data_IF_973938670277
#
_entry.id   IF_973938670277
#
_cell.length_a   1.000
_cell.length_b   1.000
_cell.length_c   1.000
_cell.angle_alpha   90.00
_cell.angle_beta   90.00
_cell.angle_gamma   90.00
#
_symmetry.space_group_name_H-M   'P 1'
#
loop_
_entity.id
_entity.type
_entity.pdbx_description
1 polymer ?
#
# COMPACT_ATOMS: atom_id res chain seq x y z
N UNK A 1 -6.84 -10.68 14.87
CA UNK A 1 -5.84 -10.20 13.68
C UNK A 1 -6.86 -9.47 12.49
N UNK A 2 -8.05 -10.41 11.94
CA UNK A 2 -8.27 -10.19 10.47
C UNK A 2 -9.34 -9.50 11.19
N UNK A 3 -10.00 -9.65 11.90
CA UNK A 3 -11.29 -8.41 12.60
C UNK A 3 -10.41 -6.79 13.16
N UNK A 4 -9.54 -6.86 13.24
CA UNK A 4 -8.47 -5.96 13.32
C UNK A 4 -8.42 -4.84 12.49
N UNK A 5 -7.79 -5.94 11.27
CA UNK A 5 -7.26 -5.53 10.17
C UNK A 5 -8.81 -4.63 8.59
N UNK A 6 -9.45 -5.91 9.06
CA UNK A 6 -10.78 -5.29 8.64
C UNK A 6 -11.99 -5.55 9.60
N UNK A 7 -12.08 -4.18 9.94
CA UNK A 7 -13.43 -4.05 11.03
C UNK A 7 -14.53 -4.07 10.35
N UNK A 8 -15.77 -4.10 11.40
CA UNK A 8 -16.79 -3.85 10.84
C UNK A 8 -16.77 -2.58 11.97
N UNK A 9 -17.43 -1.25 10.98
CA UNK A 9 -17.42 -0.18 11.44
C UNK A 9 -19.33 0.10 11.70
N UNK A 10 -18.80 0.14 13.38
CA UNK A 10 -20.46 0.86 13.62
C UNK A 10 -21.00 2.12 13.16
N UNK A 11 -22.42 2.33 13.37
CA UNK A 11 -22.82 3.68 13.08
C UNK A 11 -22.49 5.04 13.54
N UNK A 12 -21.36 5.55 12.85
CA UNK A 12 -20.44 6.86 13.36
C UNK A 12 -19.43 6.67 12.98
N UNK A 13 -18.65 5.21 13.05
CA UNK A 13 -17.37 4.99 13.27
C UNK A 13 -17.04 5.20 11.68
N UNK A 14 -15.68 6.19 11.97
CA UNK A 14 -15.04 6.13 10.58
C UNK A 14 -13.92 5.54 10.08
N UNK A 15 -13.70 5.09 8.90
CA UNK A 15 -12.08 4.53 8.42
C UNK A 15 -11.16 5.42 8.49
N UNK A 16 -10.20 4.91 9.17
CA UNK A 16 -8.58 5.35 9.00
C UNK A 16 -8.97 5.71 7.50
N UNK A 17 -8.20 7.69 7.94
CA UNK A 17 -8.22 8.96 6.69
C UNK A 17 -7.30 8.37 5.92
N UNK A 18 -6.32 8.03 5.92
CA UNK A 18 -5.34 7.26 4.74
C UNK A 18 -5.54 6.17 4.15
N UNK A 19 -6.19 5.04 4.64
CA UNK A 19 -7.55 4.43 3.87
C UNK A 19 -8.07 4.75 3.08
N UNK A 20 -9.26 5.50 3.58
CA UNK A 20 -10.23 6.38 3.06
C UNK A 20 -9.80 6.94 2.08
N UNK A 21 -9.03 8.23 1.84
CA UNK A 21 -8.04 8.70 1.19
C UNK A 21 -7.60 8.16 -0.18
N UNK A 22 -6.60 7.10 0.19
CA UNK A 22 -6.22 6.30 -0.91
C UNK A 22 -7.88 5.57 -1.50
N UNK A 23 -8.07 4.90 -1.17
CA UNK A 23 -9.26 4.43 -1.61
C UNK A 23 -10.42 5.03 -2.52
N UNK A 24 -10.60 5.92 -2.18
CA UNK A 24 -11.73 7.13 -2.60
C UNK A 24 -10.94 7.40 -4.03
N UNK A 25 -9.02 7.73 -4.28
CA UNK A 25 -8.52 7.94 -5.01
C UNK A 25 -8.92 6.72 -6.17
N UNK A 26 -8.45 5.42 -6.04
CA UNK A 26 -8.40 4.72 -6.68
C UNK A 26 -9.78 4.57 -7.49
N UNK A 27 -11.17 4.77 -6.62
CA UNK A 27 -12.14 4.71 -7.19
C UNK A 27 -12.46 6.06 -8.19
N UNK A 28 -12.01 6.70 -7.32
CA UNK A 28 -11.67 8.08 -8.62
C UNK A 28 -11.33 8.14 -10.03
N UNK A 29 -9.95 7.47 -9.96
CA UNK A 29 -8.96 7.04 -11.09
C UNK A 29 -9.92 6.18 -12.19
N UNK A 30 -10.36 4.70 -11.27
CA UNK A 30 -10.89 3.92 -11.80
C UNK A 30 -12.85 4.49 -12.84
N UNK A 31 -13.02 5.70 -12.02
CA UNK A 31 -13.72 6.43 -13.09
C UNK A 31 -13.49 7.15 -14.33
N UNK A 32 -12.22 7.96 -14.16
CA UNK A 32 -11.82 8.54 -15.21
C UNK A 32 -11.23 7.62 -16.56
N UNK A 33 -11.04 6.72 -16.20
CA UNK A 33 -10.20 5.47 -17.12
C UNK A 33 -11.82 3.98 -17.82
N UNK A 34 -13.07 4.96 -16.90
CA UNK A 34 -13.97 4.02 -17.22
C UNK A 34 -14.07 2.77 -17.18
N UNK A 35 -13.65 2.55 -15.90
CA UNK A 35 -13.44 1.52 -15.76
C UNK A 35 -14.71 0.93 -14.32
N UNK A 36 -15.50 0.19 -14.82
CA UNK A 36 -16.71 -0.21 -14.22
C UNK A 36 -16.85 -1.59 -13.23
N UNK A 37 -15.84 -2.69 -13.75
CA UNK A 37 -15.52 -3.95 -13.28
C UNK A 37 -15.46 -3.60 -11.52
N UNK A 38 -16.07 -4.22 -10.66
CA UNK A 38 -15.89 -4.34 -9.46
C UNK A 38 -14.71 -5.16 -9.06
N UNK A 39 -14.12 -6.31 -9.31
CA UNK A 39 -13.40 -6.98 -9.54
C UNK A 39 -11.88 -6.31 -9.86
N UNK A 40 -11.71 -5.49 -10.63
CA UNK A 40 -10.69 -4.71 -11.40
C UNK A 40 -10.64 -3.96 -9.97
N UNK A 41 -11.39 -2.85 -9.33
CA UNK A 41 -11.26 -1.91 -8.19
C UNK A 41 -11.14 -3.17 -6.73
N UNK A 42 -11.54 -3.87 -6.44
CA UNK A 42 -11.24 -4.70 -5.36
C UNK A 42 -9.39 -5.03 -5.44
N UNK A 43 -9.21 -5.56 -7.08
CA UNK A 43 -8.08 -6.07 -6.57
C UNK A 43 -6.63 -4.97 -7.13
N UNK A 44 -6.87 -3.39 -7.41
CA UNK A 44 -5.98 -2.34 -7.18
C UNK A 44 -6.35 -1.90 -5.34
N UNK A 45 -7.16 -2.48 -4.71
CA UNK A 45 -7.75 -1.89 -3.33
C UNK A 45 -6.46 -3.07 -2.76
N UNK A 46 -6.73 -4.16 -3.03
CA UNK A 46 -5.57 -5.25 -2.73
C UNK A 46 -4.55 -4.99 -2.75
N UNK A 47 -4.30 -4.68 -3.74
CA UNK A 47 -2.76 -4.88 -4.25
C UNK A 47 -1.80 -3.38 -4.05
N UNK A 48 -2.99 -2.05 -3.44
CA UNK A 48 -1.98 -1.47 -2.51
C UNK A 48 -2.07 -1.55 -0.96
N UNK A 49 -3.19 -2.42 -0.49
CA UNK A 49 -3.09 -2.45 0.73
C UNK A 49 -2.73 -3.33 1.28
N UNK A 50 -3.64 -4.56 1.62
CA UNK A 50 -3.43 -5.69 1.89
C UNK A 50 -2.39 -6.29 1.61
N UNK A 51 -2.12 -6.39 0.27
CA UNK A 51 -1.09 -7.25 -0.29
C UNK A 51 0.50 -6.68 0.42
N UNK A 52 0.72 -5.46 0.54
CA UNK A 52 1.97 -4.76 0.23
C UNK A 52 2.35 -4.34 1.76
N UNK A 53 1.29 -3.60 2.68
CA UNK A 53 1.20 -3.38 3.47
C UNK A 53 1.39 -4.43 5.26
N UNK A 54 -0.19 -5.37 4.57
CA UNK A 54 -0.34 -6.18 6.08
C UNK A 54 0.19 -7.36 5.88
N UNK A 55 0.06 -7.98 4.58
CA UNK A 55 0.93 -9.02 4.66
C UNK A 55 2.66 -9.32 5.23
N UNK A 56 2.97 -7.86 5.09
CA UNK A 56 4.83 -7.72 5.19
C UNK A 56 4.44 -7.54 6.60
N UNK A 57 4.10 -6.92 7.46
CA UNK A 57 3.60 -7.12 8.75
C UNK A 57 3.36 -7.95 9.41
N UNK A 58 2.21 -9.06 8.73
CA UNK A 58 1.91 -10.14 9.20
C UNK A 58 3.27 -10.93 9.52
N UNK A 59 4.22 -11.13 8.24
CA UNK A 59 5.29 -11.80 7.77
C UNK A 59 6.34 -11.84 9.10
N UNK A 60 6.51 -10.19 9.03
CA UNK A 60 7.37 -9.32 10.09
C UNK A 60 7.38 -8.20 10.99
N UNK A 61 6.74 -9.12 11.79
CA UNK A 61 6.32 -8.77 13.32
C UNK A 61 7.75 -7.95 14.10
N UNK A 62 9.04 -8.37 13.99
CA UNK A 62 10.39 -7.30 14.33
C UNK A 62 10.15 -6.25 13.87
N UNK A 63 9.21 -6.10 13.00
CA UNK A 63 9.54 -4.27 12.43
C UNK A 63 9.07 -3.55 13.12
N UNK A 64 8.03 -3.96 14.11
CA UNK A 64 6.57 -3.79 15.11
C UNK A 64 7.46 -3.43 15.97
N UNK A 65 7.95 -4.69 16.48
CA UNK A 65 8.53 -4.67 18.31
C UNK A 65 9.44 -5.59 18.29
N UNK A 66 10.47 -5.24 19.23
CA UNK A 66 11.84 -5.72 19.73
C UNK A 66 11.95 -7.67 19.75
N UNK A 67 11.08 -8.03 18.71
CA UNK A 67 11.57 -9.25 18.86
C UNK A 67 12.87 -10.01 17.94
N UNK A 68 13.04 -11.32 18.45
CA UNK A 68 13.71 -12.10 17.35
C UNK A 68 12.41 -13.20 17.18
N UNK A 69 12.52 -13.15 15.38
CA UNK A 69 11.99 -14.18 14.83
C UNK A 69 12.17 -15.41 14.32
N UNK A 70 11.97 -16.44 15.20
CA UNK A 70 12.32 -17.77 14.96
C UNK A 70 12.17 -18.50 13.73
N UNK A 71 12.90 -19.57 13.09
CA UNK A 71 12.52 -19.81 11.83
C UNK A 71 11.07 -20.76 11.86
N UNK A 72 10.70 -21.12 12.81
CA UNK A 72 9.71 -22.77 13.11
C UNK A 72 8.52 -21.05 12.96
N UNK A 73 8.68 -19.69 13.44
CA UNK A 73 7.08 -18.86 13.89
C UNK A 73 7.47 -17.92 12.52
N UNK A 74 8.30 -17.63 11.70
CA UNK A 74 8.29 -17.41 10.29
C UNK A 74 7.50 -18.29 9.14
N UNK A 75 7.70 -19.52 9.29
CA UNK A 75 7.17 -20.80 8.43
C UNK A 75 5.43 -20.39 8.73
N UNK A 76 4.90 -20.34 10.17
CA UNK A 76 3.62 -20.82 10.88
C UNK A 76 3.08 -19.38 9.97
N UNK A 77 4.06 -17.86 10.44
CA UNK A 77 3.27 -16.48 9.98
C UNK A 77 3.20 -16.62 8.35
N UNK A 78 4.10 -17.81 8.05
CA UNK A 78 4.22 -17.30 6.22
C UNK A 78 2.45 -18.13 6.13
N UNK A 79 2.07 -19.18 6.74
CA UNK A 79 0.50 -19.81 6.59
C UNK A 79 -0.26 -18.82 6.50
N UNK A 80 -0.41 -18.16 7.96
CA UNK A 80 -1.25 -17.13 8.42
C UNK A 80 -1.18 -16.11 7.18
N UNK A 81 -0.35 -15.72 6.90
CA UNK A 81 0.19 -14.72 5.59
C UNK A 81 -0.70 -15.39 4.37
N UNK A 82 -0.51 -16.48 3.83
CA UNK A 82 -1.48 -16.89 2.68
C UNK A 82 -2.75 -17.06 2.76
N UNK A 83 -3.16 -17.58 4.19
CA UNK A 83 -4.86 -17.43 4.39
C UNK A 83 -5.71 -16.00 4.24
N UNK A 84 -4.43 -15.37 4.67
CA UNK A 84 -4.82 -13.54 4.81
C UNK A 84 -4.92 -12.93 2.76
N UNK A 85 -3.95 -13.77 2.42
CA UNK A 85 -4.10 -13.33 1.10
C UNK A 85 -5.00 -13.94 -0.03
N UNK A 86 -5.33 -15.29 0.39
CA UNK A 86 -6.72 -16.03 -0.02
C UNK A 86 -7.60 -15.64 0.70
N UNK A 87 -8.18 -15.22 1.53
CA UNK A 87 -9.05 -14.08 1.68
C UNK A 87 -9.34 -12.95 1.36
N UNK A 88 -8.45 -11.90 0.67
CA UNK A 88 -8.51 -11.25 -0.11
C UNK A 88 -8.96 -10.96 -1.28
N UNK A 89 -8.62 -12.42 -2.36
CA UNK A 89 -8.86 -12.81 -3.48
C UNK A 89 -10.10 -12.79 -3.87
N UNK A 90 -10.43 -12.77 -5.26
CA UNK A 90 -12.06 -12.76 -5.89
C UNK A 90 -11.79 -13.79 -6.47
N UNK A 91 -11.08 -14.31 -6.43
CA UNK A 91 -11.10 -15.59 -7.12
C UNK A 91 -11.84 -16.87 -6.55
N UNK A 92 -12.62 -17.86 -6.95
CA UNK A 92 -13.37 -18.99 -6.53
C UNK A 92 -12.25 -20.23 -5.26
N UNK A 93 -12.52 -20.42 -4.46
CA UNK A 93 -11.96 -21.34 -3.89
C UNK A 93 -12.55 -22.90 -4.29
N UNK A 94 -11.70 -23.36 -5.67
CA UNK A 94 -11.37 -24.24 -5.75
C UNK A 94 -10.69 -25.49 -5.34
N UNK A 95 -10.89 -26.36 -4.05
CA UNK A 95 -10.45 -27.03 -3.47
C UNK A 95 -10.58 -28.84 -4.38
N UNK A 96 -8.93 -29.60 -4.27
CA UNK A 96 -8.97 -30.72 -4.47
C UNK A 96 -7.80 -31.51 -4.12
N UNK A 97 -7.64 -32.79 -3.90
CA UNK A 97 -6.59 -33.42 -4.08
C UNK A 97 -5.45 -32.64 -3.86
N UNK A 98 -5.13 -31.83 -4.74
CA UNK A 98 -3.47 -31.33 -5.21
C UNK A 98 -3.46 -29.74 -4.80
N UNK A 99 -4.77 -29.22 -3.74
CA UNK A 99 -4.60 -28.25 -3.01
C UNK A 99 -3.00 -28.31 -2.30
N UNK A 100 -2.50 -27.05 -1.79
CA UNK A 100 -1.53 -26.66 -0.73
C UNK A 100 -2.44 -26.81 0.92
N UNK A 101 -1.55 -27.44 1.36
CA UNK A 101 -2.27 -28.26 2.84
C UNK A 101 -2.61 -26.70 3.36
N UNK A 102 -2.07 -25.66 3.89
CA UNK A 102 -2.48 -24.87 4.52
C UNK A 102 -3.82 -24.02 3.80
N UNK A 103 -4.10 -24.11 2.24
CA UNK A 103 -5.54 -24.07 2.10
C UNK A 103 -6.32 -25.00 2.17
N UNK A 104 -5.99 -26.29 2.14
CA UNK A 104 -6.89 -26.81 3.06
C UNK A 104 -7.42 -26.86 4.55
N UNK A 105 -6.20 -26.45 5.25
CA UNK A 105 -6.51 -26.11 6.66
C UNK A 105 -7.50 -25.19 6.84
N UNK A 106 -7.71 -23.72 5.96
CA UNK A 106 -8.37 -22.63 6.54
C UNK A 106 -9.41 -22.98 5.55
N UNK A 107 -10.01 -23.83 4.43
CA UNK A 107 -11.81 -24.21 3.52
C UNK A 107 -12.58 -23.47 3.96
N UNK A 108 -12.56 -23.80 5.14
CA UNK A 108 -14.08 -23.32 6.12
C UNK A 108 -14.32 -21.96 5.99
N UNK A 109 -12.96 -21.50 6.69
CA UNK A 109 -13.14 -19.85 7.01
C UNK A 109 -12.94 -18.75 6.08
N UNK A 110 -12.22 -19.35 4.96
CA UNK A 110 -11.35 -18.04 3.78
C UNK A 110 -13.07 -17.60 3.33
N UNK A 111 -14.45 -18.66 3.16
CA UNK A 111 -15.51 -17.75 2.43
C UNK A 111 -15.67 -16.49 3.55
N UNK A 112 -15.60 -16.64 4.78
CA UNK A 112 -16.34 -16.25 5.50
C UNK A 112 -15.60 -14.49 5.55
N UNK A 113 -13.68 -14.49 5.52
CA UNK A 113 -13.09 -13.96 5.43
C UNK A 113 -13.47 -12.91 4.22
N UNK A 114 -13.12 -13.86 3.58
CA UNK A 114 -13.57 -12.96 1.98
C UNK A 114 -14.74 -12.07 2.22
N UNK A 115 -16.57 -12.43 3.23
CA UNK A 115 -17.20 -11.61 3.17
C UNK A 115 -16.91 -10.42 3.59
N UNK A 116 -15.73 -10.34 4.70
CA UNK A 116 -15.30 -9.59 5.57
C UNK A 116 -14.45 -8.38 5.03
N UNK A 117 -13.80 -8.80 4.41
CA UNK A 117 -13.33 -8.17 3.42
C UNK A 117 -13.89 -7.17 2.19
N UNK A 118 -14.57 -7.68 1.69
CA UNK A 118 -16.30 -7.16 0.93
C UNK A 118 -16.99 -6.10 1.44
N UNK A 119 -16.83 -6.68 2.58
CA UNK A 119 -17.66 -5.63 3.74
C UNK A 119 -17.23 -4.08 3.92
N UNK A 120 -15.86 -4.42 4.27
CA UNK A 120 -15.02 -3.40 4.85
C UNK A 120 -14.61 -2.15 3.65
N UNK A 121 -14.62 -2.83 2.22
CA UNK A 121 -14.49 -2.22 1.37
C UNK A 121 -15.94 -1.33 0.60
N UNK A 122 -16.80 -1.85 0.62
CA UNK A 122 -18.74 -1.57 0.71
C UNK A 122 -18.32 -0.37 1.79
N UNK A 123 -18.00 -0.53 3.37
CA UNK A 123 -18.06 0.39 4.56
C UNK A 123 -17.40 1.29 4.13
N UNK A 124 -16.13 1.48 3.53
CA UNK A 124 -15.32 2.65 3.50
C UNK A 124 -15.78 3.36 2.17
N UNK A 125 -16.17 2.77 0.94
CA UNK A 125 -17.10 3.27 -0.02
C UNK A 125 -18.21 4.01 0.21
N UNK A 126 -18.82 3.65 1.20
CA UNK A 126 -20.09 4.57 1.80
C UNK A 126 -19.84 5.98 2.74
N UNK A 127 -18.72 5.71 3.31
CA UNK A 127 -17.90 6.38 4.05
C UNK A 127 -18.16 8.20 3.66
N UNK A 128 -18.03 9.09 4.19
CA UNK A 128 -18.23 10.78 3.95
C UNK A 128 -16.81 10.66 3.12
N UNK A 129 -16.60 11.85 2.21
CA UNK A 129 -15.51 11.56 1.55
C UNK A 129 -15.07 12.88 2.60
N UNK A 130 -13.39 12.75 2.30
CA UNK A 130 -12.85 13.59 2.68
C UNK A 130 -12.39 14.78 2.70
N UNK A 131 -12.74 15.98 3.31
CA UNK A 131 -12.39 17.27 2.64
C UNK A 131 -10.67 17.68 2.66
N UNK A 132 -10.42 18.55 1.67
CA UNK A 132 -9.38 18.87 1.11
C UNK A 132 -8.52 19.12 3.06
N UNK A 133 -8.89 20.16 3.48
CA UNK A 133 -8.71 20.51 5.13
C UNK A 133 -8.47 19.45 5.89
N UNK A 134 -9.33 18.46 6.00
CA UNK A 134 -9.12 17.60 6.52
C UNK A 134 -7.86 16.81 6.58
N UNK A 135 -7.65 16.27 5.07
CA UNK A 135 -6.65 15.49 4.71
C UNK A 135 -5.33 16.28 4.94
N UNK A 136 -5.31 17.66 4.84
CA UNK A 136 -3.84 18.55 5.00
C UNK A 136 -3.36 18.33 6.56
N UNK A 137 -4.58 18.39 7.34
CA UNK A 137 -4.06 18.53 9.21
C UNK A 137 -3.73 16.62 9.09
N UNK A 138 -3.94 16.17 8.69
CA UNK A 138 -4.16 15.02 8.88
C UNK A 138 -2.40 14.74 8.52
N UNK A 139 -1.42 14.68 7.48
CA UNK A 139 -0.54 15.06 6.98
C UNK A 139 0.50 15.63 7.69
N UNK A 140 -0.19 17.06 7.92
CA UNK A 140 1.21 18.07 8.97
C UNK A 140 1.05 17.61 9.42
N UNK A 141 -0.09 16.86 10.87
CA UNK A 141 0.05 16.67 12.03
C UNK A 141 1.16 15.57 12.39
N UNK A 142 1.20 14.50 11.05
CA UNK A 142 2.29 13.34 10.97
C UNK A 142 3.41 13.40 10.44
N UNK A 143 4.17 14.96 10.44
CA UNK A 143 5.21 15.03 9.60
C UNK A 143 6.30 14.94 10.68
N UNK A 144 7.29 13.76 10.56
CA UNK A 144 7.99 13.29 11.94
C UNK A 144 9.33 13.90 11.39
N UNK A 145 9.98 14.50 12.30
CA UNK A 145 11.34 14.70 12.29
C UNK A 145 12.40 14.05 12.60
N UNK A 146 11.80 12.77 13.18
CA UNK A 146 13.13 12.05 13.02
C UNK A 146 13.87 11.09 12.20
N UNK A 147 14.12 11.88 11.18
CA UNK A 147 14.73 11.12 9.67
C UNK A 147 15.90 12.45 9.53
N UNK A 148 16.72 11.63 9.47
CA UNK A 148 18.46 12.77 8.42
C UNK A 148 17.90 13.06 7.00
N UNK A 149 17.22 13.91 6.78
CA UNK A 149 17.01 14.55 5.24
C UNK A 149 18.03 14.41 4.72
N UNK A 150 18.98 14.81 4.90
CA UNK A 150 20.40 15.20 4.58
C UNK A 150 20.96 13.78 3.72
N UNK A 151 21.20 13.08 4.47
CA UNK A 151 21.68 12.07 3.93
C UNK A 151 20.35 11.22 3.19
N UNK A 152 19.04 11.09 3.24
CA UNK A 152 18.22 10.42 2.36
C UNK A 152 18.51 11.55 1.39
N UNK A 153 18.79 12.36 1.04
CA UNK A 153 19.08 13.44 -0.16
C UNK A 153 20.20 13.22 -0.99
N UNK A 154 21.35 12.66 -0.21
CA UNK A 154 22.74 11.96 -0.56
C UNK A 154 22.79 10.86 -1.31
N UNK A 155 21.58 9.75 -0.66
CA UNK A 155 21.14 8.61 -1.51
C UNK A 155 20.62 8.84 -2.27
N UNK A 156 19.59 9.63 -2.94
CA UNK A 156 18.72 10.15 -3.73
C UNK A 156 19.93 10.72 -4.91
N UNK A 157 20.52 11.55 -4.66
CA UNK A 157 21.60 12.44 -5.37
C UNK A 157 22.47 11.71 -6.40
N UNK A 158 22.84 10.47 -5.48
CA UNK A 158 23.10 9.18 -6.54
C UNK A 158 22.95 8.74 -7.68
N UNK A 159 21.28 8.50 -7.64
CA UNK A 159 20.21 8.16 -8.90
C UNK A 159 20.23 9.39 -10.07
N UNK A 160 19.94 10.74 -9.45
CA UNK A 160 19.89 11.80 -10.41
C UNK A 160 21.42 12.28 -10.71
N UNK A 161 22.28 12.13 -10.07
CA UNK A 161 23.71 11.88 -11.12
C UNK A 161 23.91 10.80 -11.93
N UNK A 162 23.55 9.70 -11.61
CA UNK A 162 23.73 8.41 -12.48
C UNK A 162 22.92 8.46 -13.78
N UNK A 163 21.80 9.18 -13.79
CA UNK A 163 21.20 9.49 -15.09
C UNK A 163 20.50 10.94 -15.28
N UNK A 164 21.62 11.30 -15.35
CA UNK A 164 21.26 13.30 -15.05
C UNK A 164 20.90 13.03 -16.88
N UNK A 165 21.31 12.62 -17.29
CA UNK A 165 21.30 12.73 -19.25
C UNK A 165 19.56 12.59 -19.77
N UNK A 166 19.19 11.28 -19.10
CA UNK A 166 17.85 10.63 -19.34
C UNK A 166 16.88 11.66 -18.51
N UNK A 167 17.39 12.34 -17.39
CA UNK A 167 16.08 13.01 -16.43
C UNK A 167 16.42 14.39 -16.98
N UNK A 168 17.40 14.94 -17.39
CA UNK A 168 17.34 15.79 -18.51
C UNK A 168 16.35 16.18 -19.71
N UNK A 169 16.58 15.20 -20.60
CA UNK A 169 15.92 14.85 -21.53
C UNK A 169 14.45 14.76 -21.26
N UNK A 170 14.22 13.80 -20.62
CA UNK A 170 12.52 13.89 -19.74
C UNK A 170 11.94 15.09 -19.12
N UNK A 171 13.02 15.93 -18.43
CA UNK A 171 12.22 17.44 -18.27
C UNK A 171 12.33 18.28 -19.31
N UNK A 172 12.63 18.32 -20.32
CA UNK A 172 12.84 18.97 -21.49
C UNK A 172 11.68 18.47 -22.47
N UNK A 173 10.99 17.18 -22.64
CA UNK A 173 9.92 16.78 -23.43
C UNK A 173 8.61 17.24 -22.59
N UNK A 174 8.78 16.94 -21.17
CA UNK A 174 7.37 17.37 -19.89
C UNK A 174 7.76 18.87 -20.19
N UNK A 175 8.20 19.64 -20.79
CA UNK A 175 8.30 21.41 -20.87
C UNK A 175 8.83 21.79 -19.55
N UNK A 176 9.47 21.44 -19.03
CA UNK A 176 9.97 22.34 -17.95
C UNK A 176 11.65 22.66 -17.52
N UNK A 177 12.23 23.09 -19.14
CA UNK A 177 13.74 23.38 -19.25
C UNK A 177 14.22 24.76 -17.95
N UNK A 178 13.40 25.24 -17.24
CA UNK A 178 14.19 25.66 -16.10
C UNK A 178 14.40 24.53 -14.56
N UNK A 179 13.41 23.15 -15.07
CA UNK A 179 13.85 22.33 -13.71
C UNK A 179 15.29 21.37 -14.39
N UNK A 180 15.35 21.81 -15.71
CA UNK A 180 16.13 20.77 -16.80
C UNK A 180 17.56 21.33 -16.41
N UNK A 181 17.87 22.96 -16.37
CA UNK A 181 18.76 24.02 -15.95
C UNK A 181 19.23 23.83 -14.48
N UNK A 182 18.12 23.30 -13.18
CA UNK A 182 18.56 23.41 -11.68
C UNK A 182 19.04 21.94 -11.79
N UNK A 183 18.88 20.88 -12.10
CA UNK A 183 19.27 19.84 -12.18
C UNK A 183 20.74 19.57 -13.01
N UNK A 184 20.89 20.38 -13.84
CA UNK A 184 22.61 20.42 -14.33
C UNK A 184 23.50 21.65 -13.49
N UNK A 185 22.98 22.42 -12.95
CA UNK A 185 23.51 23.46 -11.73
C UNK A 185 23.61 22.37 -10.73
N UNK A 186 22.92 21.57 -10.53
CA UNK A 186 23.24 20.92 -8.67
C UNK A 186 24.06 19.44 -9.22
N UNK A 187 24.02 19.05 -10.08
CA UNK A 187 25.23 17.72 -10.53
C UNK A 187 26.28 18.59 -10.69
N UNK A 188 26.40 19.19 -11.42
CA UNK A 188 27.81 19.89 -11.37
C UNK A 188 28.66 20.96 -10.12
N UNK A 189 27.61 21.08 -8.88
CA UNK A 189 28.13 21.79 -7.83
C UNK A 189 28.91 20.48 -7.05
N UNK A 190 28.23 19.20 -7.52
CA UNK A 190 28.46 17.63 -6.40
C UNK A 190 29.44 17.02 -7.11
N UNK A 191 30.45 17.37 -8.57
CA UNK A 191 30.99 16.51 -9.04
C UNK A 191 32.08 17.24 -8.89
N UNK A 192 32.11 18.81 -8.45
CA UNK A 192 33.36 19.16 -8.07
C UNK A 192 34.11 19.05 -6.41
N UNK A 193 33.63 17.94 -6.35
CA UNK A 193 33.70 17.71 -4.50
C UNK A 193 34.34 16.40 -4.75
#
# INVERSE_FOLDING_TARGET
MFDCIFPTFRKNERPPLPIKFLFDFLDDQAKELNITDPEVMHTWKNNSLPLRFWVNLIKNPNFLFDVNKAPIVDSCLSVIAQLFMDSCSVSEHILGKDSPSNKLLYAKEIPVYKQKVQSFYKDIANAPRLTDEEVKDFFTAHYIEDFNVDSALKELYKYAADYQDELQEALEDARYPQLASKLEHLVAIFTDD
#
